data_IF_846811073846
#
_entry.id   IF_846811073846
#
_cell.length_a   1.000
_cell.length_b   1.000
_cell.length_c   1.000
_cell.angle_alpha   90.00
_cell.angle_beta   90.00
_cell.angle_gamma   90.00
#
_symmetry.space_group_name_H-M   'P 1'
#
loop_
_entity.id
_entity.type
_entity.pdbx_description
1 polymer ?
#
# COMPACT_ATOMS: atom_id res chain seq x y z
N UNK A 1 39.40 4.44 21.88
CA UNK A 1 38.50 5.37 21.31
C UNK A 1 39.05 5.96 20.40
N UNK A 2 37.97 6.13 19.18
CA UNK A 2 37.82 7.24 18.69
C UNK A 2 36.05 7.72 18.08
N UNK A 3 35.51 8.62 18.55
CA UNK A 3 35.30 9.79 17.57
C UNK A 3 34.32 10.02 16.69
N UNK A 4 33.29 10.52 16.94
CA UNK A 4 32.19 10.27 16.21
C UNK A 4 32.03 10.77 15.14
N UNK A 5 30.68 10.23 14.25
CA UNK A 5 30.23 10.59 12.86
C UNK A 5 29.31 10.94 13.66
N UNK A 6 28.37 12.26 12.90
CA UNK A 6 26.77 12.38 12.95
C UNK A 6 26.63 12.48 11.59
N UNK A 7 25.60 11.58 10.88
CA UNK A 7 25.07 12.08 9.72
C UNK A 7 23.59 12.14 9.63
N UNK A 8 23.39 13.21 9.35
CA UNK A 8 22.46 14.23 9.10
C UNK A 8 21.62 13.86 7.49
N UNK A 9 20.27 13.66 8.13
CA UNK A 9 19.09 13.98 7.06
C UNK A 9 19.44 13.37 5.12
N UNK A 10 18.67 12.63 4.81
CA UNK A 10 18.43 12.43 3.19
C UNK A 10 17.14 11.87 3.14
N UNK A 11 15.81 13.03 3.06
CA UNK A 11 15.62 13.49 1.71
C UNK A 11 15.57 12.16 0.54
N UNK A 12 14.48 11.40 0.80
CA UNK A 12 13.58 10.72 0.23
C UNK A 12 12.60 11.23 -1.07
N UNK A 13 13.70 11.58 -2.49
CA UNK A 13 13.19 12.28 -3.60
C UNK A 13 12.08 10.95 -4.11
N UNK A 14 11.27 11.16 -4.50
CA UNK A 14 10.60 10.16 -5.07
C UNK A 14 10.85 10.15 -6.69
N UNK A 15 10.97 8.95 -7.16
CA UNK A 15 10.20 8.47 -8.97
C UNK A 15 11.28 9.05 -9.77
N UNK A 16 11.55 7.67 -10.30
CA UNK A 16 11.72 7.35 -11.79
C UNK A 16 12.13 6.00 -12.28
N UNK A 17 11.48 5.56 -12.82
CA UNK A 17 11.96 3.80 -13.55
C UNK A 17 13.14 3.97 -14.57
N UNK A 18 14.04 3.29 -14.76
CA UNK A 18 15.06 2.74 -15.72
C UNK A 18 14.48 1.64 -15.67
N UNK A 19 14.00 0.93 -17.03
CA UNK A 19 14.17 -0.76 -17.56
C UNK A 19 15.23 -0.51 -18.41
N UNK A 20 16.25 -1.48 -17.99
CA UNK A 20 17.82 -2.09 -18.48
C UNK A 20 16.89 -3.53 -19.01
N UNK A 21 16.90 -3.27 -20.56
CA UNK A 21 16.20 -4.45 -21.34
C UNK A 21 18.31 -4.74 -21.75
N UNK A 22 18.69 -6.13 -21.55
CA UNK A 22 19.51 -6.62 -22.50
C UNK A 22 19.65 -8.21 -22.64
N UNK A 23 19.99 -8.23 -23.96
CA UNK A 23 19.67 -9.61 -24.92
C UNK A 23 21.18 -10.33 -23.72
N UNK A 24 21.36 -11.75 -24.46
CA UNK A 24 21.92 -12.39 -23.87
C UNK A 24 22.50 -12.50 -22.15
N UNK A 25 21.79 -13.82 -21.70
CA UNK A 25 22.43 -14.71 -20.32
C UNK A 25 21.37 -14.93 -19.10
N UNK A 26 21.14 -16.23 -18.84
CA UNK A 26 20.01 -15.80 -17.73
C UNK A 26 21.21 -15.83 -17.07
N UNK A 27 20.36 -15.00 -15.78
CA UNK A 27 21.31 -15.37 -14.56
C UNK A 27 20.18 -15.18 -13.16
N UNK A 28 20.28 -16.38 -12.30
CA UNK A 28 18.89 -16.74 -11.39
C UNK A 28 19.38 -15.67 -10.36
N UNK A 29 17.85 -15.44 -10.15
CA UNK A 29 16.66 -14.67 -8.83
C UNK A 29 17.74 -14.57 -7.51
N UNK A 30 18.70 -15.43 -7.41
CA UNK A 30 19.50 -15.09 -6.00
C UNK A 30 20.56 -14.38 -5.85
N UNK A 31 21.23 -13.43 -6.89
CA UNK A 31 22.47 -12.55 -6.47
C UNK A 31 22.34 -11.04 -6.48
N UNK A 32 21.35 -10.47 -5.48
CA UNK A 32 21.28 -9.03 -5.12
C UNK A 32 21.50 -9.34 -3.35
N UNK A 33 21.98 -9.98 -2.85
CA UNK A 33 22.80 -9.85 -1.49
C UNK A 33 23.55 -8.73 -1.50
N UNK A 34 24.46 -8.23 -2.51
CA UNK A 34 25.44 -6.92 -2.13
C UNK A 34 24.97 -5.80 -2.02
N UNK A 35 24.41 -5.10 -1.35
CA UNK A 35 24.14 -3.79 -1.02
C UNK A 35 24.17 -3.92 0.43
N UNK A 36 24.31 -4.65 1.07
CA UNK A 36 24.31 -3.90 2.76
C UNK A 36 23.04 -3.31 3.40
N UNK A 37 21.71 -3.99 2.91
CA UNK A 37 20.29 -3.72 3.33
C UNK A 37 20.10 -4.51 4.50
N UNK A 38 19.90 -3.41 5.41
CA UNK A 38 19.81 -4.07 7.00
C UNK A 38 18.52 -5.10 6.63
N UNK A 39 18.93 -6.44 7.31
CA UNK A 39 17.66 -7.65 7.42
C UNK A 39 16.74 -7.80 8.45
N UNK A 40 16.44 -6.61 8.52
CA UNK A 40 14.82 -6.08 9.52
C UNK A 40 13.56 -5.70 8.52
N UNK A 41 13.63 -5.78 7.18
CA UNK A 41 12.40 -6.25 6.15
C UNK A 41 12.24 -7.41 5.23
N UNK A 42 11.85 -8.42 5.94
CA UNK A 42 11.50 -9.63 5.27
C UNK A 42 10.46 -10.73 5.04
N UNK A 43 8.86 -10.07 5.56
CA UNK A 43 8.09 -10.53 5.42
C UNK A 43 7.33 -10.08 4.07
N UNK A 44 7.61 -10.35 2.76
CA UNK A 44 6.98 -9.69 1.70
C UNK A 44 6.01 -10.42 1.76
N UNK A 45 4.93 -9.99 2.13
CA UNK A 45 3.61 -10.89 2.16
C UNK A 45 2.42 -10.25 0.67
N UNK A 46 2.67 -11.20 -0.04
CA UNK A 46 2.33 -11.40 -0.83
C UNK A 46 0.67 -10.81 -1.19
N UNK A 47 0.84 -9.49 -1.35
CA UNK A 47 -1.09 -8.79 -1.50
C UNK A 47 -1.05 -9.01 -2.84
N UNK A 48 -2.21 -9.77 -2.75
CA UNK A 48 -2.96 -9.84 -4.43
C UNK A 48 -4.11 -8.16 -4.60
N UNK A 49 -3.31 -7.69 -5.44
CA UNK A 49 -3.83 -6.73 -5.89
C UNK A 49 -4.99 -6.97 -7.12
N UNK A 50 -6.43 -7.10 -7.10
CA UNK A 50 -7.32 -7.01 -8.21
C UNK A 50 -7.94 -5.72 -8.74
N UNK A 51 -7.56 -5.28 -9.50
CA UNK A 51 -8.54 -4.27 -10.09
C UNK A 51 -9.39 -4.75 -11.71
N UNK A 52 -10.25 -3.81 -11.21
CA UNK A 52 -11.93 -4.45 -11.75
C UNK A 52 -12.50 -2.72 -12.07
N UNK A 53 -12.83 -2.99 -13.52
CA UNK A 53 -13.70 -2.00 -13.94
C UNK A 53 -14.86 -2.01 -14.43
N UNK A 54 -16.58 -1.56 -13.79
CA UNK A 54 -17.41 -1.99 -13.93
C UNK A 54 -17.96 -1.40 -15.20
N UNK A 55 -17.65 -0.01 -15.88
CA UNK A 55 -17.77 0.39 -16.25
C UNK A 55 -16.47 1.48 -17.12
N UNK A 56 -16.18 0.68 -18.60
CA UNK A 56 -15.44 1.77 -19.26
C UNK A 56 -14.16 0.82 -19.30
N UNK A 57 -13.21 1.16 -19.49
CA UNK A 57 -11.69 0.40 -19.69
C UNK A 57 -10.53 1.58 -19.21
N UNK A 58 -9.69 1.05 -18.23
CA UNK A 58 -8.72 1.20 -17.51
C UNK A 58 -7.19 0.84 -18.42
N UNK A 59 -6.48 2.23 -19.08
CA UNK A 59 -5.07 1.77 -19.63
C UNK A 59 -4.32 1.45 -18.34
N UNK A 60 -3.35 0.78 -18.93
CA UNK A 60 -2.34 -0.28 -18.36
C UNK A 60 -1.57 1.07 -17.69
N UNK A 61 -1.49 2.20 -17.77
CA UNK A 61 -0.44 3.02 -17.36
C UNK A 61 -1.71 3.98 -16.22
N UNK A 62 -2.85 3.78 -16.02
CA UNK A 62 -3.78 3.81 -15.25
C UNK A 62 -3.78 3.06 -14.10
N UNK A 63 -4.07 1.61 -14.49
CA UNK A 63 -3.83 0.77 -13.57
C UNK A 63 -2.35 0.76 -12.75
N UNK A 64 -1.27 0.68 -13.26
CA UNK A 64 -0.23 0.89 -12.81
C UNK A 64 -0.05 1.74 -11.56
N UNK A 65 -1.04 3.24 -11.58
CA UNK A 65 -0.85 4.06 -10.95
C UNK A 65 -1.50 3.94 -9.59
N UNK A 66 -2.44 3.38 -10.04
CA UNK A 66 -4.00 2.80 -8.81
C UNK A 66 -2.81 1.71 -8.18
N UNK A 67 -2.50 0.67 -8.56
CA UNK A 67 -1.66 0.12 -8.42
C UNK A 67 -0.54 0.50 -6.98
N UNK A 68 0.27 1.57 -7.65
CA UNK A 68 1.05 2.27 -7.02
C UNK A 68 0.42 2.93 -5.82
N UNK A 69 -0.25 3.43 -5.49
CA UNK A 69 -1.30 4.24 -4.31
C UNK A 69 -1.63 3.63 -3.48
N UNK A 70 -2.34 2.09 -3.76
CA UNK A 70 -3.10 0.83 -2.89
C UNK A 70 -1.77 0.50 -2.14
N UNK A 71 -0.32 0.26 -3.11
CA UNK A 71 1.07 -0.63 -2.60
C UNK A 71 1.32 0.49 -0.95
N UNK A 72 1.17 1.55 -1.16
CA UNK A 72 1.44 2.38 -0.07
C UNK A 72 0.42 1.88 1.42
N UNK A 73 -0.65 1.15 1.45
CA UNK A 73 -1.26 0.82 1.98
C UNK A 73 -0.77 -0.16 3.22
N UNK A 74 -0.48 -1.39 2.11
CA UNK A 74 0.58 -2.22 3.12
C UNK A 74 1.79 -1.73 4.38
N UNK A 75 2.19 -0.60 4.01
CA UNK A 75 2.84 -0.23 4.81
C UNK A 75 2.17 0.62 6.41
N UNK A 76 1.01 0.64 6.43
CA UNK A 76 0.14 0.57 7.38
C UNK A 76 -0.14 -0.66 8.51
N UNK A 77 -0.81 -1.61 7.57
CA UNK A 77 -1.02 -3.18 8.01
C UNK A 77 -0.75 -3.94 7.33
N UNK A 78 -0.13 -4.52 8.38
CA UNK A 78 0.94 -5.78 7.36
C UNK A 78 0.20 -7.02 6.90
N UNK A 79 -0.95 -7.33 7.75
CA UNK A 79 -1.98 -8.28 7.35
C UNK A 79 -3.34 -8.58 6.26
N UNK A 80 -2.75 -7.36 5.36
CA UNK A 80 -3.77 -7.82 4.00
C UNK A 80 -3.54 -8.69 3.62
N UNK A 81 -4.35 -9.19 3.08
CA UNK A 81 -4.21 -10.81 2.19
C UNK A 81 -4.68 -10.03 0.89
N UNK A 82 -5.92 -9.77 0.37
CA UNK A 82 -5.73 -8.80 -0.87
C UNK A 82 -6.91 -7.68 -1.04
N UNK A 83 -6.16 -6.78 -1.97
CA UNK A 83 -7.04 -5.32 -2.43
C UNK A 83 -7.62 -5.93 -3.53
N UNK A 84 -9.05 -5.28 -3.68
CA UNK A 84 -9.75 -5.33 -4.68
C UNK A 84 -9.83 -3.60 -4.92
N UNK A 85 -9.55 -3.14 -6.15
CA UNK A 85 -10.34 -1.51 -6.22
C UNK A 85 -11.07 -1.88 -7.63
N UNK A 86 -12.27 -1.60 -7.30
CA UNK A 86 -13.19 -1.39 -8.50
C UNK A 86 -13.49 0.25 -8.67
N UNK A 87 -13.14 0.58 -10.06
CA UNK A 87 -13.64 2.21 -10.66
C UNK A 87 -15.00 1.89 -11.54
N UNK A 88 -15.33 2.51 -11.24
CA UNK A 88 -16.89 2.65 -11.71
C UNK A 88 -16.79 4.20 -12.56
N UNK A 89 -17.19 3.71 -13.76
CA UNK A 89 -17.14 5.23 -14.74
C UNK A 89 -18.10 5.77 -15.19
N UNK A 90 -19.18 5.28 -14.99
CA UNK A 90 -20.73 5.34 -15.40
C UNK A 90 -21.51 6.86 -15.51
N UNK A 91 -20.91 7.59 -14.95
CA UNK A 91 -21.00 8.99 -15.30
C UNK A 91 -19.58 10.04 -15.31
N UNK A 92 -19.00 10.43 -16.43
CA UNK A 92 -17.74 11.35 -16.90
C UNK A 92 -17.55 12.49 -15.49
N UNK A 93 -18.57 12.91 -15.02
CA UNK A 93 -19.06 13.79 -14.28
C UNK A 93 -18.94 13.47 -12.84
N UNK A 94 -18.83 11.82 -12.68
CA UNK A 94 -18.76 11.78 -10.84
C UNK A 94 -18.46 9.98 -11.11
N UNK A 95 -17.21 10.03 -11.90
CA UNK A 95 -16.72 8.47 -11.33
C UNK A 95 -16.28 8.40 -9.81
N UNK A 96 -16.83 7.00 -9.38
CA UNK A 96 -17.08 6.26 -8.73
C UNK A 96 -16.09 5.07 -8.28
N UNK A 97 -15.05 5.38 -6.82
CA UNK A 97 -14.05 4.78 -6.91
C UNK A 97 -14.65 3.63 -5.55
N UNK A 98 -14.67 2.62 -5.58
CA UNK A 98 -14.46 1.47 -4.45
C UNK A 98 -13.40 0.77 -3.87
N UNK A 99 -12.74 0.81 -3.25
CA UNK A 99 -11.26 -0.37 -2.57
C UNK A 99 -11.81 -1.00 -1.85
N UNK A 100 -11.77 -2.11 -1.49
CA UNK A 100 -11.99 -3.33 -1.06
C UNK A 100 -10.80 -4.04 -0.18
N UNK A 101 -10.48 -3.72 1.49
CA UNK A 101 -9.27 -4.68 1.75
C UNK A 101 -9.04 -5.74 2.48
N UNK A 102 -9.05 -6.90 2.35
CA UNK A 102 -9.11 -8.30 2.98
C UNK A 102 -7.88 -8.49 3.86
N UNK A 103 -8.59 -8.97 4.81
CA UNK A 103 -7.21 -9.66 5.42
C UNK A 103 -7.75 -10.80 6.79
N UNK A 104 -6.90 -11.60 6.98
CA UNK A 104 -6.79 -13.00 7.22
C UNK A 104 -7.47 -13.36 8.95
N UNK A 105 -7.46 -11.92 9.29
CA UNK A 105 -8.00 -12.31 10.97
C UNK A 105 -9.12 -10.87 11.07
N UNK A 106 -9.49 -10.38 9.83
CA UNK A 106 -10.61 -9.11 10.43
C UNK A 106 -11.60 -8.64 9.03
N UNK A 107 -12.55 -8.31 10.05
CA UNK A 107 -13.67 -8.30 8.50
C UNK A 107 -13.15 -7.19 7.29
N UNK A 108 -13.76 -7.62 5.94
CA UNK A 108 -13.22 -6.70 4.77
C UNK A 108 -13.56 -5.49 5.27
N UNK A 109 -12.85 -4.39 5.15
CA UNK A 109 -12.70 -2.55 4.93
C UNK A 109 -13.04 -2.69 3.43
N UNK A 110 -14.04 -1.69 3.14
CA UNK A 110 -14.62 -1.20 2.36
C UNK A 110 -14.70 0.59 2.25
N UNK A 111 -14.11 1.26 1.31
CA UNK A 111 -14.01 2.58 1.56
C UNK A 111 -14.14 2.46 -0.06
N UNK A 112 -15.62 3.71 -0.07
CA UNK A 112 -16.23 4.48 -1.14
C UNK A 112 -16.02 5.79 -1.94
N UNK A 113 -15.78 6.34 -2.62
CA UNK A 113 -15.79 7.51 -2.72
C UNK A 113 -16.19 8.03 -4.74
N UNK A 114 -16.92 9.36 -4.37
CA UNK A 114 -17.33 9.78 -5.71
C UNK A 114 -16.68 11.18 -5.58
N UNK A 115 -16.34 11.58 -6.73
CA UNK A 115 -15.70 12.99 -6.89
C UNK A 115 -15.90 13.39 -8.40
N UNK A 116 -15.08 14.62 -8.86
CA UNK A 116 -15.31 15.31 -9.98
C UNK A 116 -14.22 14.97 -11.08
N UNK A 117 -13.12 14.11 -10.03
CA UNK A 117 -12.13 13.75 -10.85
C UNK A 117 -11.63 12.05 -10.55
N UNK A 118 -11.63 11.07 -11.48
CA UNK A 118 -11.00 10.03 -10.79
C UNK A 118 -9.96 10.16 -10.09
N UNK A 119 -8.62 10.88 -10.03
CA UNK A 119 -7.41 10.63 -9.81
C UNK A 119 -7.80 11.08 -8.15
N UNK A 120 -8.90 12.27 -7.56
CA UNK A 120 -9.04 12.57 -6.92
C UNK A 120 -9.90 11.67 -5.84
N UNK A 121 -10.91 10.72 -6.90
CA UNK A 121 -11.85 9.68 -6.08
C UNK A 121 -10.55 8.66 -5.58
N UNK A 122 -9.53 7.97 -6.12
CA UNK A 122 -8.31 7.06 -5.95
C UNK A 122 -8.44 7.45 -4.64
N UNK A 123 -7.23 8.70 -4.90
CA UNK A 123 -7.07 9.07 -3.57
C UNK A 123 -7.42 9.82 -1.99
N UNK A 124 -8.85 9.47 -2.21
CA UNK A 124 -10.24 10.11 -1.15
C UNK A 124 -10.54 8.90 -0.68
N UNK A 125 -10.55 7.63 -1.46
CA UNK A 125 -10.87 6.22 -1.14
C UNK A 125 -9.54 5.95 -0.35
N UNK A 126 -8.62 5.86 -1.07
CA UNK A 126 -6.84 5.44 -0.33
C UNK A 126 -7.19 6.15 1.05
N UNK A 127 -7.30 7.23 1.05
CA UNK A 127 -7.41 8.16 2.62
C UNK A 127 -8.00 7.47 3.66
N UNK A 128 -9.40 7.47 3.29
CA UNK A 128 -10.81 6.88 3.79
C UNK A 128 -10.17 5.49 4.31
N UNK A 129 -9.27 4.47 3.99
CA UNK A 129 -9.01 3.12 4.04
C UNK A 129 -7.87 3.46 4.76
N UNK A 130 -7.19 4.18 4.62
CA UNK A 130 -6.01 4.22 5.91
C UNK A 130 -6.54 4.38 6.96
N UNK A 131 -7.59 5.35 6.95
CA UNK A 131 -7.79 6.28 8.53
C UNK A 131 -8.85 4.70 9.46
N UNK A 132 -9.29 3.80 9.00
CA UNK A 132 -9.84 2.90 8.88
C UNK A 132 -9.19 2.31 9.42
N UNK A 133 -7.75 1.15 8.47
CA UNK A 133 -6.55 0.69 9.21
C UNK A 133 -5.86 1.08 10.14
N UNK A 134 -6.15 2.57 10.22
CA UNK A 134 -5.05 3.40 11.84
C UNK A 134 -5.76 2.77 12.82
N UNK A 135 -7.46 3.41 13.16
CA UNK A 135 -8.54 3.33 13.81
C UNK A 135 -8.32 1.42 14.17
N UNK A 136 -8.66 0.92 13.73
CA UNK A 136 -8.17 -0.36 13.30
C UNK A 136 -7.07 -0.95 14.50
N UNK A 137 -6.15 -0.64 14.13
CA UNK A 137 -4.45 -1.15 14.58
C UNK A 137 -4.89 -0.43 15.91
N UNK A 138 -4.90 0.53 16.29
CA UNK A 138 -5.11 1.07 17.70
C UNK A 138 -5.99 0.58 18.93
N UNK A 139 -7.16 0.40 18.09
CA UNK A 139 -7.98 -0.97 19.04
C UNK A 139 -7.13 -2.04 19.33
N UNK A 140 -6.95 -2.58 18.43
CA UNK A 140 -6.43 -3.76 18.55
C UNK A 140 -5.33 -3.86 19.58
N UNK A 141 -4.56 -2.84 19.59
CA UNK A 141 -3.38 -2.22 20.59
C UNK A 141 -4.00 -2.23 21.69
N UNK A 142 -4.68 -1.21 22.06
CA UNK A 142 -5.41 -0.58 23.17
C UNK A 142 -5.74 -2.31 24.10
N UNK A 143 -6.13 -3.04 23.67
CA UNK A 143 -6.71 -4.27 24.26
C UNK A 143 -5.73 -4.54 24.87
N UNK A 144 -4.40 -4.30 24.87
CA UNK A 144 -3.27 -5.03 25.38
C UNK A 144 -2.85 -4.23 26.61
N UNK A 145 -3.07 -3.21 26.63
CA UNK A 145 -3.02 -2.72 27.68
C UNK A 145 -3.72 -1.90 29.18
N UNK A 146 -4.88 -1.99 28.70
CA UNK A 146 -5.90 -1.86 29.63
C UNK A 146 -6.03 -3.47 31.03
N UNK A 147 -4.90 -4.15 30.56
CA UNK A 147 -5.15 -5.69 31.74
C UNK A 147 -4.04 -5.15 32.83
N UNK A 148 -3.25 -4.11 32.72
CA UNK A 148 -1.98 -3.84 33.45
C UNK A 148 -2.15 -3.31 34.93
N UNK A 149 -3.26 -2.71 35.00
CA UNK A 149 -3.43 -1.38 35.75
C UNK A 149 -4.52 -1.97 36.72
N UNK A 150 -4.89 -3.20 37.21
CA UNK A 150 -5.41 -3.39 38.53
C UNK A 150 -4.73 -4.60 39.58
N UNK A 151 -4.20 -3.09 39.73
CA UNK A 151 -3.28 -3.36 41.40
C UNK A 151 -3.30 -2.32 42.15
N UNK A 152 -4.43 -2.36 43.15
CA UNK A 152 -4.52 -1.63 44.30
C UNK A 152 -5.47 -1.64 44.56
#
# INVERSE_FOLDING_TARGET
>A
MPAGAVCRRWFVEASRPVVCSTDEGKWPFQACHEAGVPRWFGRTFRVQTKLSARHGQLSPATQSKITAKVSRLNRYFDGLTALNVTVDLQNPALPAVEIVASAEHFHDMVSHEVSGHLWRSVDGAVQKLEQQLRKHKEKSRDHKHVQSSRKV
#
